data_IF_025930495992
#
_entry.id   IF_025930495992
#
_cell.length_a   1.000
_cell.length_b   1.000
_cell.length_c   1.000
_cell.angle_alpha   90.00
_cell.angle_beta   90.00
_cell.angle_gamma   90.00
#
_symmetry.space_group_name_H-M   'P 1'
#
loop_
_entity.id
_entity.type
_entity.pdbx_description
1 polymer ?
#
# COMPACT_ATOMS: atom_id res chain seq x y z
N UNK A 1 -19.81 25.25 -16.29
CA UNK A 1 -18.97 24.11 -16.57
C UNK A 1 -17.92 23.24 -16.18
N UNK A 2 -18.02 22.51 -16.18
CA UNK A 2 -17.50 21.64 -15.50
C UNK A 2 -16.33 21.15 -16.14
N UNK A 3 -14.88 20.81 -15.58
CA UNK A 3 -13.91 20.74 -15.93
C UNK A 3 -13.79 19.27 -16.90
N UNK A 4 -12.59 19.04 -17.45
CA UNK A 4 -12.49 17.64 -17.88
C UNK A 4 -11.80 16.65 -16.36
N UNK A 5 -11.32 17.53 -16.13
CA UNK A 5 -10.58 16.76 -14.12
C UNK A 5 -12.10 16.40 -13.60
N UNK A 6 -13.10 17.25 -13.46
CA UNK A 6 -14.58 16.67 -12.59
C UNK A 6 -15.28 15.92 -13.85
N UNK A 7 -15.11 15.61 -15.08
CA UNK A 7 -15.76 14.18 -15.59
C UNK A 7 -14.87 13.28 -15.39
N UNK A 8 -13.91 13.17 -15.64
CA UNK A 8 -12.76 12.17 -15.21
C UNK A 8 -13.20 10.92 -13.99
N UNK A 9 -12.96 12.13 -12.74
CA UNK A 9 -13.16 11.68 -11.61
C UNK A 9 -14.87 11.15 -11.25
N UNK A 10 -15.76 11.74 -11.53
CA UNK A 10 -17.04 11.15 -11.90
C UNK A 10 -16.66 9.43 -12.41
N UNK A 11 -16.40 9.30 -13.40
CA UNK A 11 -16.05 7.94 -14.36
C UNK A 11 -15.35 6.90 -13.80
N UNK A 12 -14.43 7.43 -12.49
CA UNK A 12 -13.38 6.86 -12.10
C UNK A 12 -13.50 6.31 -11.15
N UNK A 13 -13.71 6.86 -10.10
CA UNK A 13 -14.54 6.97 -8.32
C UNK A 13 -14.77 5.86 -8.47
N UNK A 14 -15.56 5.17 -8.82
CA UNK A 14 -16.38 3.98 -8.38
C UNK A 14 -15.71 2.97 -8.16
N UNK A 15 -14.37 2.94 -9.21
CA UNK A 15 -13.56 1.70 -8.99
C UNK A 15 -13.08 1.14 -7.70
N UNK A 16 -12.91 2.37 -6.99
CA UNK A 16 -12.05 2.09 -5.25
C UNK A 16 -13.07 2.32 -4.43
N UNK A 17 -14.70 1.93 -4.91
CA UNK A 17 -15.54 1.93 -3.99
C UNK A 17 -15.81 0.42 -3.23
N UNK A 18 -15.55 1.19 -1.77
CA UNK A 18 -15.39 -0.45 -0.95
C UNK A 18 -14.39 -0.90 -0.46
N UNK A 19 -13.21 -0.18 -0.95
CA UNK A 19 -11.68 -0.38 -0.96
C UNK A 19 -11.67 -0.77 0.41
N UNK A 20 -10.49 -1.70 0.86
CA UNK A 20 -10.11 -2.33 2.56
C UNK A 20 -9.41 -0.77 2.71
N UNK A 21 -9.63 -0.87 4.62
CA UNK A 21 -8.60 -0.27 5.14
C UNK A 21 -7.39 0.07 4.48
N UNK A 22 -7.00 1.11 4.46
CA UNK A 22 -5.49 1.34 3.96
C UNK A 22 -4.51 1.65 5.63
N UNK A 23 -3.45 0.97 5.20
CA UNK A 23 -2.16 2.02 6.60
C UNK A 23 -1.30 2.34 5.23
N UNK A 24 -1.09 3.54 5.36
CA UNK A 24 -0.19 3.87 4.81
C UNK A 24 0.84 4.56 5.39
N UNK A 25 2.44 3.95 4.80
CA UNK A 25 3.76 4.71 5.66
C UNK A 25 4.16 5.25 4.84
N UNK A 26 4.70 5.89 5.75
CA UNK A 26 5.31 7.68 5.29
C UNK A 26 6.49 7.85 6.45
N UNK A 27 7.88 8.21 6.11
CA UNK A 27 9.08 8.86 7.31
C UNK A 27 8.06 10.46 7.46
N UNK A 28 7.54 10.79 8.74
CA UNK A 28 7.71 12.05 9.38
C UNK A 28 8.36 12.61 8.92
N UNK A 29 9.82 12.88 8.45
CA UNK A 29 10.41 13.53 7.81
C UNK A 29 9.80 14.23 6.36
N UNK A 30 9.20 13.68 5.66
CA UNK A 30 8.57 13.35 4.08
C UNK A 30 7.30 14.03 4.16
N UNK A 31 6.77 15.39 4.83
CA UNK A 31 5.55 15.61 5.09
C UNK A 31 4.85 16.21 3.40
N UNK A 32 5.66 16.64 2.68
CA UNK A 32 5.17 16.61 0.86
C UNK A 32 4.66 15.27 0.42
N UNK A 33 5.31 14.36 0.70
CA UNK A 33 4.65 12.66 0.38
C UNK A 33 3.77 12.30 0.84
N UNK A 34 3.02 12.83 2.39
CA UNK A 34 2.18 12.77 3.07
C UNK A 34 0.72 13.24 2.10
N UNK A 35 1.41 14.91 1.81
CA UNK A 35 0.35 15.70 1.56
C UNK A 35 -0.12 15.18 0.24
N UNK A 36 0.79 14.28 -0.83
CA UNK A 36 0.69 14.07 -2.08
C UNK A 36 -0.56 12.67 -2.18
N UNK A 37 -0.15 11.97 -0.61
CA UNK A 37 -0.87 10.69 -0.70
C UNK A 37 -2.07 10.58 -0.38
N UNK A 38 -2.29 12.10 1.12
CA UNK A 38 -4.18 12.60 1.39
C UNK A 38 -4.49 13.48 -0.01
N UNK A 39 -3.92 13.89 -1.18
CA UNK A 39 -4.85 14.66 -2.31
C UNK A 39 -5.16 13.36 -3.21
N UNK A 40 -4.60 12.07 -3.26
CA UNK A 40 -4.70 11.06 -3.83
C UNK A 40 -5.93 10.09 -2.98
N UNK A 41 -6.54 10.49 -1.76
CA UNK A 41 -7.08 9.48 -1.21
C UNK A 41 -8.51 10.67 -1.57
N UNK A 42 -8.29 12.05 -1.15
CA UNK A 42 -9.35 13.13 -1.73
C UNK A 42 -10.11 12.83 -3.44
N UNK A 43 -8.85 12.80 -3.76
CA UNK A 43 -9.47 12.29 -5.41
C UNK A 43 -10.20 11.20 -5.43
N UNK A 44 -9.94 10.19 -4.54
CA UNK A 44 -10.34 8.52 -4.98
C UNK A 44 -11.61 8.42 -4.16
N UNK A 45 -12.17 9.65 -3.14
CA UNK A 45 -12.65 9.30 -1.98
C UNK A 45 -13.02 8.37 -0.90
N UNK A 46 -11.68 8.00 -0.64
CA UNK A 46 -11.22 7.01 0.29
C UNK A 46 -11.06 8.15 1.28
N UNK A 47 -11.80 7.00 2.33
CA UNK A 47 -12.14 8.07 3.54
C UNK A 47 -11.18 7.09 4.73
N UNK A 48 -10.87 5.82 4.38
CA UNK A 48 -10.88 4.50 5.95
C UNK A 48 -9.72 4.34 5.51
N UNK A 49 -8.98 5.16 6.09
CA UNK A 49 -6.96 5.52 5.73
C UNK A 49 -6.35 5.66 6.90
N UNK A 50 -5.28 4.97 7.76
CA UNK A 50 -4.64 5.57 8.40
C UNK A 50 -3.12 5.77 8.26
N UNK A 51 -2.32 6.81 8.50
CA UNK A 51 -0.74 6.87 7.97
C UNK A 51 -0.20 6.47 9.58
N UNK A 52 0.44 5.81 8.97
CA UNK A 52 1.78 5.20 10.04
C UNK A 52 3.05 5.52 9.79
N UNK A 53 3.57 6.39 10.79
CA UNK A 53 5.10 6.78 11.13
C UNK A 53 6.10 5.54 10.65
N UNK A 54 6.48 5.84 9.73
CA UNK A 54 7.77 4.85 9.04
C UNK A 54 9.25 5.40 10.28
N UNK A 55 9.37 3.98 10.72
CA UNK A 55 11.23 4.18 11.14
C UNK A 55 11.89 4.40 9.92
N UNK A 56 12.84 5.49 10.16
CA UNK A 56 13.86 5.61 9.39
C UNK A 56 14.85 4.38 10.54
N UNK A 57 15.60 3.49 9.22
CA UNK A 57 16.92 2.33 9.49
C UNK A 57 18.03 2.80 10.06
N UNK A 58 18.37 4.62 9.68
CA UNK A 58 19.86 5.02 9.01
C UNK A 58 19.42 5.84 10.83
N UNK A 59 18.14 6.72 11.52
CA UNK A 59 18.33 7.50 12.88
C UNK A 59 18.04 6.79 13.53
N UNK A 60 16.73 5.61 13.76
CA UNK A 60 16.17 5.31 14.91
C UNK A 60 17.05 4.38 15.32
N UNK A 61 16.75 4.28 16.37
CA UNK A 61 17.06 2.75 17.29
C UNK A 61 16.42 2.13 17.58
N UNK A 62 16.18 1.03 16.34
CA UNK A 62 15.77 -0.49 16.37
C UNK A 62 15.72 -1.32 17.05
N UNK A 63 16.80 -1.74 17.90
CA UNK A 63 17.62 -2.96 18.83
C UNK A 63 16.53 -3.52 19.70
N UNK A 64 14.84 -2.85 20.08
CA UNK A 64 14.02 -3.13 21.18
C UNK A 64 13.05 -4.25 20.26
N UNK A 65 12.75 -3.85 18.83
CA UNK A 65 12.31 -4.50 17.61
C UNK A 65 12.83 -5.48 16.75
N UNK A 66 13.89 -5.35 16.96
CA UNK A 66 14.73 -5.91 15.66
C UNK A 66 15.86 -6.89 16.69
N UNK A 67 15.21 -8.53 16.68
CA UNK A 67 16.08 -9.49 17.90
C UNK A 67 16.48 -10.26 17.02
N UNK A 68 17.96 -10.85 17.10
CA UNK A 68 18.77 -11.89 16.58
C UNK A 68 19.92 -11.16 15.39
N UNK A 69 19.98 -12.34 15.09
CA UNK A 69 21.33 -12.02 13.72
C UNK A 69 20.62 -11.79 12.44
N UNK A 70 20.57 -10.12 11.66
CA UNK A 70 20.48 -9.91 10.28
C UNK A 70 21.42 -10.47 9.56
N UNK A 71 20.95 -10.95 8.17
CA UNK A 71 21.65 -10.64 6.98
C UNK A 71 22.52 -9.99 6.34
N UNK A 72 24.00 -9.75 6.71
CA UNK A 72 24.31 -8.40 7.01
C UNK A 72 24.43 -7.43 5.57
N UNK A 73 23.89 -8.23 4.55
CA UNK A 73 23.56 -7.40 3.29
C UNK A 73 22.03 -6.46 3.33
N UNK A 74 21.40 -6.38 4.61
CA UNK A 74 20.52 -5.60 4.41
C UNK A 74 20.78 -4.36 4.92
N UNK A 75 20.60 -3.21 4.16
CA UNK A 75 20.88 -1.98 4.24
C UNK A 75 19.91 -1.36 5.20
N UNK A 76 20.30 -0.29 6.16
CA UNK A 76 19.36 0.61 6.95
C UNK A 76 18.19 0.79 6.58
N UNK A 77 18.29 1.44 5.08
CA UNK A 77 17.01 1.71 4.84
C UNK A 77 16.22 0.82 4.65
N UNK A 78 16.65 -0.75 4.55
CA UNK A 78 15.41 -2.01 3.73
C UNK A 78 14.82 -2.39 5.28
N UNK A 79 15.84 -2.03 6.33
CA UNK A 79 15.16 -2.72 7.64
C UNK A 79 14.24 -1.21 8.40
N UNK A 80 14.41 -0.51 8.03
CA UNK A 80 13.63 0.78 8.34
C UNK A 80 12.32 0.54 7.64
N UNK A 81 12.07 0.14 6.19
CA UNK A 81 10.83 -0.28 5.42
C UNK A 81 9.98 -1.49 6.23
N UNK A 82 11.31 -2.35 6.45
CA UNK A 82 10.53 -3.99 6.99
C UNK A 82 9.71 -3.46 8.03
N UNK A 83 10.28 -3.10 8.95
CA UNK A 83 9.98 -2.92 10.74
C UNK A 83 8.72 -2.19 10.70
N UNK A 84 8.82 -0.79 9.54
CA UNK A 84 7.81 0.25 9.41
C UNK A 84 6.35 -0.71 8.98
N UNK A 85 6.73 -1.92 8.04
CA UNK A 85 5.65 -2.59 7.38
C UNK A 85 4.85 -3.75 8.44
N UNK A 86 5.89 -3.93 9.40
CA UNK A 86 5.51 -4.71 10.74
C UNK A 86 4.42 -3.91 11.30
N UNK A 87 4.99 -2.52 11.84
CA UNK A 87 4.32 -1.82 12.27
C UNK A 87 3.01 -1.74 12.20
N UNK A 88 2.75 -1.23 10.81
CA UNK A 88 1.44 -1.64 9.99
C UNK A 88 0.50 -2.34 10.29
N UNK A 89 1.27 -4.11 9.79
CA UNK A 89 0.65 -4.77 10.06
C UNK A 89 -0.20 -4.87 11.61
N UNK A 90 0.71 -4.52 12.87
CA UNK A 90 0.46 -4.56 13.94
C UNK A 90 -0.78 -3.71 14.12
N UNK A 91 -0.46 -2.29 13.77
CA UNK A 91 -1.91 -1.78 13.80
C UNK A 91 -3.22 -2.17 13.31
N UNK A 92 -3.11 -2.98 12.10
CA UNK A 92 -4.32 -3.48 11.70
C UNK A 92 -4.81 -4.42 12.31
N UNK A 93 -4.01 -5.52 13.03
CA UNK A 93 -4.34 -6.54 14.33
C UNK A 93 -5.27 -6.15 15.26
N UNK A 94 -5.48 -4.42 15.41
CA UNK A 94 -5.86 -4.20 16.44
C UNK A 94 -7.65 -4.00 16.23
N UNK A 95 -7.18 -4.05 14.69
CA UNK A 95 -9.30 -3.70 14.39
C UNK A 95 -9.85 -5.36 13.87
N UNK A 96 -11.04 -5.42 13.55
CA UNK A 96 -11.92 -6.27 13.40
C UNK A 96 -12.14 -6.30 11.94
N UNK A 97 -11.36 -5.63 11.17
CA UNK A 97 -11.76 -5.53 9.30
C UNK A 97 -10.53 -6.93 8.60
N UNK A 98 -11.45 -7.76 7.60
CA UNK A 98 -10.73 -9.47 7.49
C UNK A 98 -9.31 -9.21 7.15
N UNK A 99 -9.11 -7.59 6.30
CA UNK A 99 -8.09 -7.54 5.70
C UNK A 99 -8.51 -6.41 5.41
N UNK A 100 -6.56 -5.75 4.73
CA UNK A 100 -6.15 -4.36 4.26
C UNK A 100 -5.25 -4.33 3.08
N UNK A 101 -4.48 -3.33 3.26
CA UNK A 101 -3.52 -2.88 2.38
C UNK A 101 -3.25 -1.92 2.78
N UNK A 102 -1.69 -2.62 2.80
CA UNK A 102 -0.19 -1.93 3.16
C UNK A 102 0.44 -1.33 1.73
N UNK A 103 0.09 -0.03 2.27
CA UNK A 103 1.27 0.94 1.15
C UNK A 103 2.37 1.74 1.52
N UNK A 104 3.13 2.37 0.96
CA UNK A 104 4.28 3.28 0.67
C UNK A 104 3.71 4.34 0.00
N UNK A 105 4.05 5.73 0.71
CA UNK A 105 3.81 7.14 0.32
C UNK A 105 4.15 7.39 -1.14
N UNK A 106 4.73 6.77 -1.80
CA UNK A 106 4.98 7.00 -3.09
C UNK A 106 4.23 6.22 -4.33
N UNK A 107 3.33 4.95 -3.82
CA UNK A 107 2.00 4.62 -4.31
C UNK A 107 1.36 5.97 -5.13
N UNK A 108 1.21 5.71 -6.76
CA UNK A 108 0.21 6.75 -7.53
C UNK A 108 -1.25 5.68 -7.61
N UNK A 109 -1.79 6.07 -7.66
CA UNK A 109 -3.38 5.33 -7.65
C UNK A 109 -4.24 6.05 -9.14
N UNK A 110 -2.86 6.78 -9.68
CA UNK A 110 -3.35 7.23 -11.26
C UNK A 110 -3.99 6.25 -12.16
N UNK A 111 -3.37 4.94 -11.83
CA UNK A 111 -3.71 3.57 -13.14
C UNK A 111 -4.79 2.88 -13.08
N UNK A 112 -5.86 3.60 -11.80
CA UNK A 112 -7.25 3.01 -11.61
C UNK A 112 -7.97 3.45 -12.40
N UNK A 113 -7.26 4.99 -13.54
CA UNK A 113 -8.01 5.17 -13.95
C UNK A 113 -8.56 4.10 -15.52
N UNK A 114 -7.46 3.45 -15.69
CA UNK A 114 -7.35 2.49 -17.22
C UNK A 114 -7.94 1.31 -16.67
N UNK A 115 -8.18 0.64 -15.20
CA UNK A 115 -8.81 -0.37 -15.06
C UNK A 115 -10.37 -0.32 -15.40
N UNK A 116 -10.56 -1.52 -15.91
CA UNK A 116 -11.73 -2.00 -16.39
C UNK A 116 -12.17 -2.83 -15.76
N UNK A 117 -12.33 -3.15 -14.54
CA UNK A 117 -12.50 -3.83 -13.27
C UNK A 117 -13.11 -2.78 -11.88
N UNK A 118 -13.58 -3.36 -11.11
CA UNK A 118 -13.52 -2.50 -9.71
C UNK A 118 -12.89 -3.14 -8.47
N UNK A 119 -12.78 -2.21 -7.65
CA UNK A 119 -12.02 -3.45 -6.40
C UNK A 119 -12.60 -4.68 -6.11
N UNK A 120 -14.41 -4.80 -6.08
CA UNK A 120 -14.82 -5.52 -5.91
C UNK A 120 -14.62 -6.57 -6.94
N UNK A 121 -14.42 -6.67 -8.18
CA UNK A 121 -14.09 -7.17 -8.95
C UNK A 121 -13.21 -8.03 -8.96
N UNK A 122 -12.00 -7.39 -8.60
CA UNK A 122 -10.52 -7.77 -8.08
C UNK A 122 -10.18 -8.34 -7.14
N UNK A 123 -10.90 -8.26 -6.00
CA UNK A 123 -11.26 -8.61 -4.70
C UNK A 123 -11.87 -10.14 -4.75
N UNK A 124 -13.10 -10.54 -5.56
CA UNK A 124 -13.81 -11.66 -6.14
C UNK A 124 -13.15 -12.97 -6.76
N UNK A 125 -12.07 -12.05 -7.65
CA UNK A 125 -11.15 -13.41 -7.89
C UNK A 125 -9.56 -13.49 -7.21
N UNK A 126 -9.35 -13.21 -6.30
CA UNK A 126 -8.42 -13.50 -5.56
C UNK A 126 -8.75 -15.01 -5.42
N UNK A 127 -7.47 -15.76 -5.34
CA UNK A 127 -8.21 -17.14 -4.67
C UNK A 127 -8.67 -17.53 -3.03
N UNK A 128 -9.76 -18.29 -2.47
CA UNK A 128 -10.54 -18.36 -1.66
C UNK A 128 -9.34 -18.18 -0.29
N UNK A 129 -8.67 -18.64 -0.02
CA UNK A 129 -7.38 -19.38 0.54
C UNK A 129 -6.01 -18.40 0.43
N UNK A 130 -6.15 -17.10 0.30
CA UNK A 130 -5.51 -16.03 -0.17
C UNK A 130 -4.84 -15.55 0.76
N UNK A 131 -3.87 -15.52 1.46
CA UNK A 131 -3.07 -14.90 2.96
C UNK A 131 -2.32 -13.77 2.64
N UNK A 132 -1.98 -12.94 1.47
CA UNK A 132 -1.27 -11.80 0.92
C UNK A 132 -1.15 -12.04 -0.50
N UNK A 133 -2.03 -11.18 -0.93
CA UNK A 133 -1.55 -10.53 -2.42
C UNK A 133 -0.47 -9.22 -2.93
N UNK A 134 0.43 -9.21 -4.04
CA UNK A 134 1.40 -8.58 -3.99
C UNK A 134 0.48 -7.50 -5.16
N UNK A 135 0.11 -6.60 -4.99
CA UNK A 135 -0.54 -5.75 -5.90
C UNK A 135 0.23 -5.01 -6.78
N UNK A 136 1.59 -4.81 -6.31
CA UNK A 136 2.56 -3.75 -6.87
C UNK A 136 3.73 -4.68 -6.51
N UNK A 137 4.43 -4.63 -8.33
CA UNK A 137 5.73 -4.80 -8.16
C UNK A 137 6.57 -4.37 -9.26
N UNK A 138 7.45 -3.28 -8.99
CA UNK A 138 8.49 -2.56 -9.31
C UNK A 138 10.03 -3.83 -9.51
N UNK A 139 10.36 -3.77 -11.27
CA UNK A 139 11.35 -5.12 -11.43
C UNK A 139 11.82 -3.95 -12.58
N UNK A 140 13.60 -3.69 -12.34
CA UNK A 140 14.72 -3.53 -12.72
C UNK A 140 15.07 -4.31 -13.83
N UNK A 141 14.54 -5.32 -13.93
CA UNK A 141 15.47 -6.58 -14.95
C UNK A 141 13.72 -6.97 -15.53
N UNK A 142 14.15 -7.75 -16.43
CA UNK A 142 13.57 -8.70 -16.95
C UNK A 142 12.14 -9.49 -15.65
N UNK A 143 11.15 -9.78 -16.20
CA UNK A 143 10.01 -10.04 -15.19
C UNK A 143 9.82 -11.50 -15.92
N UNK A 144 10.44 -12.61 -15.12
CA UNK A 144 9.90 -13.94 -15.21
C UNK A 144 8.40 -14.29 -14.53
N UNK A 145 7.48 -14.18 -14.81
CA UNK A 145 6.07 -14.48 -14.00
C UNK A 145 6.05 -16.14 -14.49
N UNK A 146 6.84 -17.08 -13.42
CA UNK A 146 6.06 -18.11 -12.70
C UNK A 146 4.49 -18.66 -13.07
N UNK A 147 3.61 -19.07 -13.70
CA UNK A 147 2.32 -19.56 -13.77
C UNK A 147 2.26 -20.94 -12.67
N UNK A 148 1.95 -20.69 -11.54
CA UNK A 148 1.89 -22.17 -10.79
C UNK A 148 0.42 -22.52 -11.26
N UNK A 149 0.20 -23.56 -12.29
CA UNK A 149 -0.87 -23.87 -12.60
C UNK A 149 -0.85 -25.02 -11.07
N UNK A 150 -1.87 -25.02 -10.49
CA UNK A 150 -2.53 -25.84 -9.46
C UNK A 150 -3.31 -26.95 -10.37
N UNK A 151 -2.50 -27.92 -10.28
CA UNK A 151 -2.98 -29.19 -10.39
C UNK A 151 -3.53 -29.97 -10.01
#
# INVERSE_FOLDING_TARGET
METLDSMDKNKSVHKLKGIAPIYCINLDGQPERWEYMENQFKYWEIENYTRISAYDGREDDLSDIIKGTYPTMMSSGEIGCTTSHLKAMKEFLKTDAPYAIMMEDDCDLELVKFWNFTWADLVAHFPYDWDVVQMAIICTGDLHVLSLIHI
#
